data_IF_230591325474
#
_entry.id   IF_230591325474
#
_cell.length_a   1.000
_cell.length_b   1.000
_cell.length_c   1.000
_cell.angle_alpha   90.00
_cell.angle_beta   90.00
_cell.angle_gamma   90.00
#
_symmetry.space_group_name_H-M   'P 1'
#
loop_
_entity.id
_entity.type
_entity.pdbx_description
1 polymer ?
#
# COMPACT_ATOMS: atom_id res chain seq x y z
N UNK A 1 13.79 -17.45 -7.28
CA UNK A 1 12.13 -17.11 -6.72
C UNK A 1 12.26 -15.51 -6.72
N UNK A 2 11.52 -15.06 -7.25
CA UNK A 2 11.18 -13.10 -7.32
C UNK A 2 10.67 -13.23 -5.86
N UNK A 3 11.16 -11.97 -4.99
CA UNK A 3 10.52 -12.29 -4.11
C UNK A 3 8.79 -11.11 -4.29
N UNK A 4 7.92 -11.10 -3.55
CA UNK A 4 6.66 -10.75 -3.65
C UNK A 4 6.18 -9.53 -2.01
N UNK A 5 6.23 -8.19 -2.29
CA UNK A 5 6.41 -7.32 -1.05
C UNK A 5 4.31 -6.85 -1.43
N UNK A 6 4.24 -6.83 0.19
CA UNK A 6 2.82 -5.58 -0.12
C UNK A 6 2.81 -4.39 -0.11
N UNK A 7 2.37 -3.84 -0.42
CA UNK A 7 3.12 -2.33 -0.14
C UNK A 7 1.58 -1.61 0.37
N UNK A 8 2.02 -0.54 1.25
CA UNK A 8 1.07 -0.12 1.48
C UNK A 8 1.32 1.11 1.57
N UNK A 9 0.43 2.54 1.11
CA UNK A 9 1.16 3.78 0.51
C UNK A 9 -0.31 4.23 1.73
N UNK A 10 0.37 4.97 2.83
CA UNK A 10 -0.34 6.09 3.55
C UNK A 10 -0.69 7.15 3.09
N UNK A 11 -1.76 8.25 3.46
CA UNK A 11 -1.80 9.46 3.50
C UNK A 11 -2.72 10.09 4.38
N UNK A 12 -2.92 11.10 4.36
CA UNK A 12 -4.00 11.76 4.91
C UNK A 12 -5.15 12.65 4.23
N UNK A 13 -5.88 12.67 4.09
CA UNK A 13 -7.30 13.35 3.08
C UNK A 13 -6.66 14.53 3.00
N UNK A 14 -6.74 15.55 3.97
CA UNK A 14 -5.86 16.76 3.86
C UNK A 14 -4.99 17.27 3.08
N UNK A 15 -3.75 16.54 3.08
CA UNK A 15 -2.59 16.77 1.98
C UNK A 15 -2.77 16.22 0.35
N UNK A 16 -2.14 17.42 0.01
CA UNK A 16 -1.69 17.38 -1.63
C UNK A 16 -1.83 15.90 -2.04
N UNK A 17 -2.75 16.03 -3.20
CA UNK A 17 -2.87 14.21 -3.38
C UNK A 17 -1.87 14.11 -4.40
N UNK A 18 -1.18 15.12 -5.54
CA UNK A 18 -0.45 14.54 -6.24
C UNK A 18 0.93 14.03 -5.68
N UNK A 19 1.39 14.23 -4.04
CA UNK A 19 2.49 13.90 -3.02
C UNK A 19 2.32 11.93 -3.42
N UNK A 20 1.30 12.07 -2.62
CA UNK A 20 0.42 10.46 -2.86
C UNK A 20 0.85 9.66 -4.03
N UNK A 21 0.67 10.02 -5.36
CA UNK A 21 0.46 9.46 -6.42
C UNK A 21 1.96 9.58 -7.18
N UNK A 22 2.90 10.97 -6.90
CA UNK A 22 4.55 10.85 -6.72
C UNK A 22 5.69 9.23 -6.32
N UNK A 23 5.10 9.66 -4.92
CA UNK A 23 5.91 9.09 -3.93
C UNK A 23 5.49 7.21 -4.10
N UNK A 24 3.71 6.83 -4.80
CA UNK A 24 3.82 5.39 -5.14
C UNK A 24 4.49 5.32 -5.96
N UNK A 25 4.70 6.07 -7.29
CA UNK A 25 5.10 5.94 -8.61
C UNK A 25 6.80 5.55 -8.21
N UNK A 26 7.46 6.19 -7.26
CA UNK A 26 8.81 6.26 -7.42
C UNK A 26 8.96 4.93 -6.50
N UNK A 27 8.32 4.59 -5.06
CA UNK A 27 8.72 3.57 -4.41
C UNK A 27 8.73 2.05 -5.28
N UNK A 28 6.84 2.07 -5.82
CA UNK A 28 7.08 1.29 -6.91
C UNK A 28 8.12 0.64 -7.75
N UNK A 29 8.61 2.02 -8.69
CA UNK A 29 10.01 1.74 -9.55
C UNK A 29 11.11 1.09 -8.84
N UNK A 30 11.77 1.65 -7.32
CA UNK A 30 12.60 1.45 -6.22
C UNK A 30 12.49 -0.41 -6.44
N UNK A 31 10.99 -0.53 -5.93
CA UNK A 31 11.28 -2.02 -5.62
C UNK A 31 11.21 -2.72 -6.99
N UNK A 32 10.76 -2.12 -7.91
CA UNK A 32 10.58 -3.16 -9.31
C UNK A 32 12.53 -2.63 -9.62
N UNK A 33 12.95 -1.97 -9.38
CA UNK A 33 14.09 -2.04 -9.94
C UNK A 33 15.37 -3.13 -9.03
N UNK A 34 15.20 -2.84 -7.92
CA UNK A 34 15.85 -4.22 -6.76
C UNK A 34 15.21 -5.79 -7.32
N UNK A 35 14.60 -5.70 -7.72
CA UNK A 35 13.90 -7.35 -8.47
C UNK A 35 13.13 -7.39 -7.73
N UNK A 36 12.11 -7.17 -7.17
CA UNK A 36 10.60 -6.94 -6.22
C UNK A 36 9.34 -7.45 -7.25
N UNK A 37 8.35 -8.10 -6.73
CA UNK A 37 7.55 -8.35 -7.27
C UNK A 37 6.44 -7.39 -5.95
N UNK A 38 5.16 -6.66 -6.83
CA UNK A 38 4.58 -6.01 -5.15
C UNK A 38 2.86 -5.65 -5.45
N UNK A 39 2.33 -6.34 -4.45
CA UNK A 39 0.85 -6.42 -4.25
C UNK A 39 0.58 -4.87 -3.57
N UNK A 40 0.06 -4.01 -4.14
CA UNK A 40 -0.27 -2.99 -4.13
C UNK A 40 -2.02 -2.84 -4.32
N UNK A 41 -3.01 -1.57 -3.60
CA UNK A 41 -3.52 -1.14 -4.58
C UNK A 41 -3.35 0.26 -5.34
N UNK A 42 -4.34 -0.13 -6.28
CA UNK A 42 -4.47 0.53 -7.46
C UNK A 42 -5.02 1.73 -7.20
N UNK A 43 -5.11 3.04 -8.32
CA UNK A 43 -5.52 4.33 -8.03
C UNK A 43 -7.30 3.70 -8.42
N UNK A 44 -7.73 2.60 -9.19
CA UNK A 44 -8.61 2.77 -8.85
C UNK A 44 -9.56 2.17 -7.77
N UNK A 45 -8.67 1.13 -7.05
CA UNK A 45 -9.67 0.63 -5.85
C UNK A 45 -9.43 1.81 -4.56
N UNK A 46 -8.89 2.63 -4.57
CA UNK A 46 -8.67 3.99 -3.53
C UNK A 46 -7.93 4.95 -4.49
N UNK A 47 -8.14 6.05 -3.75
CA UNK A 47 -7.78 7.51 -3.79
C UNK A 47 -6.17 7.44 -4.14
N UNK A 48 -5.56 7.32 -5.12
CA UNK A 48 -4.22 7.16 -5.85
C UNK A 48 -3.87 5.86 -5.45
N UNK A 49 -4.58 4.71 -5.02
CA UNK A 49 -4.20 3.34 -4.11
C UNK A 49 -3.59 3.59 -2.70
N UNK A 50 -4.02 5.16 -2.00
CA UNK A 50 -3.32 5.02 -0.65
C UNK A 50 -5.01 4.75 0.42
N UNK A 51 -4.15 4.17 1.10
CA UNK A 51 -5.07 3.47 2.75
C UNK A 51 -5.21 4.89 3.49
N UNK A 52 -6.11 5.41 3.72
CA UNK A 52 -6.37 6.87 4.58
C UNK A 52 -7.80 6.50 5.36
N UNK A 53 -8.60 5.13 4.75
CA UNK A 53 -9.96 5.42 5.78
C UNK A 53 -10.07 3.94 6.28
N UNK A 54 -10.96 3.61 6.85
CA UNK A 54 -11.56 2.63 7.72
C UNK A 54 -11.69 1.58 6.21
N UNK A 55 -12.65 1.73 5.64
CA UNK A 55 -13.16 0.93 4.15
C UNK A 55 -11.64 0.73 3.25
N UNK A 56 -10.79 1.83 2.88
CA UNK A 56 -9.30 1.41 1.95
C UNK A 56 -8.37 0.24 2.96
N UNK A 57 -8.68 0.50 4.16
CA UNK A 57 -8.06 0.02 5.08
C UNK A 57 -8.43 -2.14 5.02
N UNK A 58 -9.66 -1.83 4.72
CA UNK A 58 -10.21 -3.46 4.61
C UNK A 58 -10.01 -3.86 2.80
N UNK A 59 -9.97 -2.96 2.02
CA UNK A 59 -9.68 -3.49 0.86
C UNK A 59 -8.36 -3.84 0.58
N UNK A 60 -7.83 -2.97 1.58
CA UNK A 60 -5.90 -3.41 1.59
C UNK A 60 -6.19 -4.77 2.08
N UNK A 61 -7.12 -5.29 2.93
CA UNK A 61 -6.66 -6.17 4.12
C UNK A 61 -7.50 -7.23 2.72
N UNK A 62 -8.24 -7.02 2.16
CA UNK A 62 -8.64 -8.06 1.23
C UNK A 62 -7.36 -8.76 0.31
N UNK A 63 -6.95 -7.86 -0.40
CA UNK A 63 -5.86 -7.70 -1.65
C UNK A 63 -5.10 -8.51 -0.65
N UNK A 64 -4.39 -8.06 0.31
CA UNK A 64 -3.19 -9.11 0.90
C UNK A 64 -3.76 -10.25 0.88
N UNK A 65 -4.74 -10.63 1.96
CA UNK A 65 -5.40 -12.18 2.14
C UNK A 65 -5.18 -12.74 1.09
N UNK A 66 -5.70 -12.32 -0.20
CA UNK A 66 -5.82 -13.00 -1.74
C UNK A 66 -4.52 -13.29 -2.29
N UNK A 67 -3.39 -12.79 -1.84
CA UNK A 67 -2.14 -12.65 -2.43
C UNK A 67 -1.64 -13.47 -0.96
N UNK A 68 -1.93 -13.54 0.26
CA UNK A 68 -0.91 -14.04 1.58
C UNK A 68 -0.07 -15.33 1.21
N UNK A 69 -0.31 -15.82 0.26
CA UNK A 69 0.63 -17.08 0.07
C UNK A 69 1.86 -16.49 -0.83
N UNK A 70 1.42 -16.05 -1.52
CA UNK A 70 2.49 -14.52 -2.47
C UNK A 70 3.82 -13.59 -1.33
N UNK A 71 3.00 -12.74 -0.69
CA UNK A 71 3.54 -12.02 0.05
C UNK A 71 4.51 -12.54 0.87
N UNK A 72 5.88 -12.03 0.99
CA UNK A 72 6.76 -12.68 1.99
C UNK A 72 7.20 -11.62 2.75
N UNK A 73 6.56 -10.28 2.58
CA UNK A 73 6.73 -9.09 3.74
C UNK A 73 5.64 -7.72 3.11
N UNK A 74 5.31 -6.89 4.31
CA UNK A 74 5.08 -5.50 4.10
C UNK A 74 6.17 -4.38 3.86
N UNK A 75 5.49 -3.41 3.04
CA UNK A 75 6.31 -2.51 3.31
C UNK A 75 5.56 -1.24 3.13
N UNK A 76 6.04 -0.28 4.43
CA UNK A 76 4.58 0.71 4.24
C UNK A 76 5.18 1.93 3.87
N UNK A 77 4.65 2.76 3.20
CA UNK A 77 5.04 3.98 2.60
C UNK A 77 4.38 5.05 3.33
N UNK A 78 5.06 6.16 3.61
CA UNK A 78 4.70 7.59 3.91
C UNK A 78 5.22 9.06 2.91
N UNK A 79 4.66 8.71 1.95
CA UNK A 79 4.81 9.84 0.88
C UNK A 79 5.36 11.73 1.79
N UNK A 80 4.14 11.83 2.46
CA UNK A 80 4.15 12.76 3.52
C UNK A 80 3.91 12.33 4.69
N UNK A 81 2.51 11.85 5.51
CA UNK A 81 1.92 11.45 6.52
C UNK A 81 0.53 10.52 6.29
N UNK A 82 0.60 9.36 7.25
CA UNK A 82 -0.53 8.38 6.86
C UNK A 82 -1.55 8.56 8.21
N UNK A 83 -2.56 7.64 7.72
CA UNK A 83 -3.21 7.57 8.51
C UNK A 83 -2.98 6.06 9.31
N UNK A 84 -2.03 6.10 10.40
CA UNK A 84 -1.34 5.10 10.91
C UNK A 84 -2.76 4.07 11.61
N UNK A 85 -3.39 4.59 11.96
CA UNK A 85 -4.85 3.49 12.37
C UNK A 85 -5.17 2.72 10.76
N UNK A 86 -5.67 3.25 10.31
CA UNK A 86 -5.80 2.65 8.74
C UNK A 86 -4.98 1.47 8.02
N UNK A 87 -3.50 2.34 8.14
CA UNK A 87 -2.72 1.49 8.07
C UNK A 87 -2.38 0.08 8.43
N UNK A 88 -2.56 0.12 10.54
CA UNK A 88 -2.43 -1.10 11.10
C UNK A 88 -4.11 -1.67 10.91
N UNK A 89 -4.79 -1.24 11.37
CA UNK A 89 -6.29 -1.95 10.55
C UNK A 89 -5.71 -2.80 9.38
N UNK A 90 -5.44 -1.87 8.30
CA UNK A 90 -4.73 -3.09 6.99
C UNK A 90 -4.26 -4.36 7.49
N UNK A 91 -2.99 -4.40 7.77
CA UNK A 91 -2.46 -5.35 8.50
C UNK A 91 -2.99 -6.03 9.63
N UNK A 92 -3.41 -5.63 10.46
CA UNK A 92 -3.86 -6.90 11.50
C UNK A 92 -5.17 -7.26 10.52
N UNK A 93 -6.18 -6.95 10.00
CA UNK A 93 -7.12 -7.84 9.21
C UNK A 93 -6.86 -8.65 8.10
N UNK A 94 -5.36 -8.68 7.40
CA UNK A 94 -5.08 -8.97 6.85
C UNK A 94 -4.24 -10.32 6.62
N UNK A 95 -4.86 -11.24 6.90
CA UNK A 95 -4.85 -12.88 6.80
C UNK A 95 -3.76 -13.40 7.67
#
# INVERSE_FOLDING_TARGET
MKQTLGLIVGSRGFFPEWLVKEGREIVLSQLKKWGYDVVVLSPEDTKHGAVQTWEDAQKCAALFDENRKKISGIVVTLPNFGEEKAIADAIRHSG
#
